data_IF_422967474949
#
_entry.id   IF_422967474949
#
_cell.length_a   1.000
_cell.length_b   1.000
_cell.length_c   1.000
_cell.angle_alpha   90.00
_cell.angle_beta   90.00
_cell.angle_gamma   90.00
#
_symmetry.space_group_name_H-M   'P 1'
#
loop_
_entity.id
_entity.type
_entity.pdbx_description
1 polymer ?
#
# COMPACT_ATOMS: atom_id res chain seq x y z
N UNK A 1 11.76 -20.56 -12.54
CA UNK A 1 10.69 -20.80 -11.61
C UNK A 1 9.76 -19.22 -11.84
N UNK A 2 8.09 -19.30 -11.94
CA UNK A 2 7.29 -18.42 -12.12
C UNK A 2 7.28 -17.39 -10.90
N UNK A 3 7.58 -16.29 -10.84
CA UNK A 3 7.13 -15.07 -9.98
C UNK A 3 6.07 -15.22 -8.94
N UNK A 4 6.24 -15.64 -7.99
CA UNK A 4 5.22 -15.86 -7.12
C UNK A 4 4.64 -14.05 -6.80
N UNK A 5 3.01 -14.08 -6.93
CA UNK A 5 2.27 -12.77 -6.83
C UNK A 5 1.64 -12.80 -5.49
N UNK A 6 1.96 -11.55 -4.90
CA UNK A 6 1.21 -11.63 -3.34
C UNK A 6 -0.30 -12.41 -3.30
N UNK A 7 -0.86 -12.79 -2.71
CA UNK A 7 -2.27 -13.40 -2.03
C UNK A 7 -2.93 -11.76 -2.00
N UNK A 8 -4.49 -11.50 -2.22
CA UNK A 8 -4.82 -10.19 -1.92
C UNK A 8 -5.84 -10.45 -0.87
N UNK A 9 -6.51 -9.70 0.09
CA UNK A 9 -7.32 -9.90 1.14
C UNK A 9 -8.59 -9.28 0.13
N UNK A 10 -9.94 -9.62 0.05
CA UNK A 10 -11.07 -8.95 -0.12
C UNK A 10 -11.62 -7.54 1.22
N UNK A 11 -11.89 -6.53 1.29
CA UNK A 11 -12.97 -5.80 2.22
C UNK A 11 -13.95 -6.18 2.82
N UNK A 12 -13.77 -6.18 3.91
CA UNK A 12 -15.44 -6.35 4.97
C UNK A 12 -15.37 -6.44 6.31
N UNK A 13 -16.60 -7.06 6.68
CA UNK A 13 -16.67 -6.59 7.80
C UNK A 13 -15.82 -7.76 8.84
N UNK A 14 -15.21 -7.40 10.27
CA UNK A 14 -14.43 -8.39 11.10
C UNK A 14 -15.23 -9.82 11.05
N UNK A 15 -14.88 -10.83 10.96
CA UNK A 15 -15.09 -12.19 11.15
C UNK A 15 -14.69 -12.45 12.33
N UNK A 16 -15.65 -13.38 13.30
CA UNK A 16 -15.67 -13.68 14.09
C UNK A 16 -15.05 -15.64 14.28
N UNK A 17 -14.97 -15.79 15.29
CA UNK A 17 -15.03 -17.55 15.60
C UNK A 17 -13.23 -17.68 15.50
N UNK A 18 -13.09 -19.18 15.91
CA UNK A 18 -12.23 -19.73 15.92
C UNK A 18 -10.84 -20.34 14.83
N UNK A 19 -11.58 -20.13 13.98
CA UNK A 19 -10.68 -20.50 12.41
C UNK A 19 -10.13 -19.10 12.17
N UNK A 20 -10.32 -17.90 12.68
CA UNK A 20 -9.73 -16.53 12.23
C UNK A 20 -8.55 -16.11 13.47
N UNK A 21 -7.59 -15.76 12.90
CA UNK A 21 -5.85 -14.94 13.02
C UNK A 21 -6.55 -13.88 12.76
N UNK A 22 -5.99 -12.90 13.32
CA UNK A 22 -6.08 -11.27 13.07
C UNK A 22 -4.63 -10.38 13.10
N UNK A 23 -4.19 -9.60 12.62
CA UNK A 23 -2.68 -8.80 12.17
C UNK A 23 -3.57 -7.30 12.21
N UNK A 24 -2.49 -6.61 12.50
CA UNK A 24 -2.51 -5.35 12.14
C UNK A 24 -2.65 -5.38 10.87
N UNK A 25 -3.37 -4.05 10.32
CA UNK A 25 -3.22 -3.84 8.45
C UNK A 25 -2.27 -3.04 8.73
N UNK A 26 -1.08 -3.04 8.10
CA UNK A 26 0.57 -2.24 8.14
C UNK A 26 -0.04 -1.10 7.07
N UNK A 27 0.52 0.10 6.97
CA UNK A 27 0.40 1.37 6.03
C UNK A 27 1.76 1.16 5.75
N UNK A 28 2.24 0.27 4.36
CA UNK A 28 3.52 0.60 3.77
C UNK A 28 3.41 -0.06 2.83
N UNK A 29 4.14 -0.88 2.05
CA UNK A 29 4.44 -1.42 0.73
C UNK A 29 4.64 -3.10 0.54
N UNK A 30 3.73 -3.27 0.55
CA UNK A 30 3.70 -4.97 0.15
C UNK A 30 4.77 -5.44 -0.47
N UNK A 31 5.54 -6.24 -0.42
CA UNK A 31 7.06 -6.82 -0.66
C UNK A 31 7.40 -8.40 0.22
N UNK A 32 7.63 -9.30 -1.63
CA UNK A 32 8.04 -10.71 -1.34
C UNK A 32 9.82 -10.39 -1.35
N UNK A 33 10.02 -11.07 0.00
CA UNK A 33 11.47 -11.36 0.15
C UNK A 33 11.86 -12.77 0.16
N UNK A 34 12.59 -12.72 -1.21
CA UNK A 34 13.35 -14.05 -1.14
C UNK A 34 14.78 -14.39 -1.14
N UNK A 35 15.18 -14.90 -0.28
CA UNK A 35 16.37 -14.95 -0.19
C UNK A 35 16.73 -16.99 -0.83
N UNK A 36 17.76 -16.60 -1.63
CA UNK A 36 18.17 -18.10 -2.31
C UNK A 36 20.05 -17.74 -2.73
N UNK A 37 20.26 -18.76 -3.29
CA UNK A 37 21.83 -19.31 -2.85
C UNK A 37 22.48 -18.03 -3.89
N UNK A 38 22.04 -16.96 -5.03
CA UNK A 38 21.88 -16.03 -5.03
C UNK A 38 22.06 -14.56 -4.72
N UNK A 39 21.32 -14.58 -3.44
CA UNK A 39 21.34 -13.65 -2.59
C UNK A 39 19.87 -12.82 -1.80
N UNK A 40 19.50 -11.73 -1.38
CA UNK A 40 18.28 -11.41 -1.38
C UNK A 40 17.75 -10.43 -2.57
N UNK A 41 16.54 -11.27 -3.10
CA UNK A 41 15.68 -10.48 -3.86
C UNK A 41 14.77 -9.67 -3.13
N UNK A 42 14.15 -8.14 -3.26
CA UNK A 42 12.66 -7.72 -2.47
C UNK A 42 12.03 -7.84 -3.97
N UNK A 43 11.04 -7.92 -4.00
CA UNK A 43 10.14 -8.14 -4.97
C UNK A 43 8.63 -7.59 -4.19
N UNK A 44 7.86 -6.08 -5.46
CA UNK A 44 7.02 -4.90 -4.52
C UNK A 44 6.00 -6.19 -5.36
N UNK A 45 4.66 -5.79 -5.02
CA UNK A 45 3.28 -6.19 -5.51
C UNK A 45 3.34 -6.71 -6.85
N UNK A 46 3.63 -5.50 -7.56
CA UNK A 46 3.42 -5.22 -9.02
C UNK A 46 4.87 -6.21 -9.67
N UNK A 47 5.66 -6.85 -9.08
CA UNK A 47 6.89 -7.77 -9.32
C UNK A 47 8.32 -6.91 -9.81
N UNK A 48 8.30 -6.08 -9.38
CA UNK A 48 8.95 -5.06 -9.83
C UNK A 48 10.33 -5.04 -8.47
N UNK A 49 11.55 -5.55 -8.99
CA UNK A 49 12.93 -5.34 -8.11
C UNK A 49 12.42 -4.08 -7.47
N UNK A 50 12.98 -4.14 -6.42
CA UNK A 50 13.07 -2.93 -5.12
C UNK A 50 14.66 -2.95 -4.45
N UNK A 51 15.31 -4.22 -4.43
CA UNK A 51 16.01 -4.45 -3.48
C UNK A 51 16.99 -3.41 -3.65
N UNK A 52 17.35 -2.25 -4.11
CA UNK A 52 18.15 -1.37 -4.62
C UNK A 52 17.72 -0.28 -3.06
N UNK A 53 16.79 0.02 -3.21
CA UNK A 53 15.92 1.19 -2.32
C UNK A 53 15.98 0.76 -0.67
N UNK A 54 16.34 -0.39 -0.37
CA UNK A 54 16.06 -0.53 0.82
C UNK A 54 17.33 -1.81 1.50
N UNK A 55 18.63 -1.20 1.11
CA UNK A 55 19.79 -1.62 1.71
C UNK A 55 19.79 -2.61 3.18
N UNK A 56 18.96 -1.67 4.27
CA UNK A 56 19.40 -1.94 5.40
C UNK A 56 18.45 -3.53 5.72
N UNK A 57 17.89 -4.05 5.04
CA UNK A 57 17.13 -5.40 4.73
C UNK A 57 18.15 -6.57 3.91
N UNK A 58 19.37 -6.06 3.90
CA UNK A 58 19.80 -7.15 3.46
C UNK A 58 20.41 -8.58 3.87
N UNK A 59 20.31 -8.27 5.59
CA UNK A 59 20.19 -9.36 6.25
C UNK A 59 19.40 -9.99 6.22
N UNK A 60 18.16 -10.09 6.12
CA UNK A 60 17.17 -11.21 5.20
C UNK A 60 17.76 -11.99 4.73
N UNK A 61 18.74 -11.91 4.20
CA UNK A 61 19.12 -13.47 3.61
C UNK A 61 19.96 -14.05 4.10
N UNK A 62 20.00 -13.79 5.70
CA UNK A 62 20.83 -14.92 6.38
C UNK A 62 19.94 -15.82 7.53
N UNK A 63 18.74 -15.40 7.85
CA UNK A 63 17.38 -15.90 8.31
C UNK A 63 17.24 -17.38 8.41
N UNK A 64 17.74 -18.27 6.72
CA UNK A 64 17.35 -19.35 6.20
C UNK A 64 17.96 -19.49 4.84
N UNK A 65 18.39 -20.72 4.44
CA UNK A 65 18.36 -21.52 2.60
C UNK A 65 17.54 -21.12 2.33
N UNK A 66 17.21 -20.68 1.41
CA UNK A 66 16.07 -20.67 0.06
C UNK A 66 14.82 -20.22 0.70
N UNK A 67 15.09 -19.06 1.42
CA UNK A 67 13.09 -19.02 2.14
C UNK A 67 12.54 -17.92 0.85
N UNK A 68 11.02 -18.12 0.94
CA UNK A 68 10.40 -16.97 0.44
C UNK A 68 9.47 -16.12 1.40
N UNK A 69 9.54 -15.20 1.80
CA UNK A 69 9.35 -14.52 3.11
C UNK A 69 8.01 -13.54 2.28
N UNK A 70 6.49 -13.42 2.81
CA UNK A 70 5.94 -12.59 2.65
C UNK A 70 5.53 -11.25 3.49
N UNK A 71 6.06 -10.08 2.89
CA UNK A 71 5.57 -8.96 4.18
C UNK A 71 5.42 -7.92 4.16
N UNK A 72 5.12 -6.58 5.06
CA UNK A 72 5.50 -5.38 4.53
C UNK A 72 6.73 -4.19 5.24
N UNK A 73 7.22 -4.02 3.88
CA UNK A 73 8.02 -2.66 4.25
C UNK A 73 7.29 -1.38 4.55
N UNK A 74 7.60 -1.57 5.96
CA UNK A 74 6.89 0.21 6.85
C UNK A 74 8.12 0.95 6.83
N UNK A 75 7.82 2.21 6.68
CA UNK A 75 8.61 3.67 8.34
C UNK A 75 8.10 3.80 9.10
N UNK A 76 8.72 3.70 10.40
CA UNK A 76 8.29 4.07 11.28
C UNK A 76 8.44 5.27 11.88
N UNK A 77 7.39 6.24 12.17
CA UNK A 77 8.14 7.61 12.93
C UNK A 77 7.30 8.20 14.04
N UNK A 78 8.02 7.99 15.26
CA UNK A 78 7.68 7.85 16.72
C UNK A 78 6.85 6.55 17.24
N UNK A 79 7.37 5.85 16.33
CA UNK A 79 6.83 3.92 16.76
C UNK A 79 5.38 3.92 16.22
N UNK A 80 5.33 4.74 15.00
CA UNK A 80 3.82 4.79 14.17
C UNK A 80 4.13 4.42 12.58
N UNK A 81 3.31 3.79 12.04
CA UNK A 81 3.42 3.55 10.61
C UNK A 81 3.25 4.83 9.80
N UNK A 82 3.87 5.55 8.91
CA UNK A 82 3.98 6.52 8.59
C UNK A 82 4.48 6.40 6.74
N UNK A 83 3.42 6.10 6.37
CA UNK A 83 3.22 6.13 4.41
C UNK A 83 4.19 7.12 3.70
N UNK A 84 4.31 8.71 4.30
CA UNK A 84 4.60 9.47 3.40
C UNK A 84 5.83 9.47 4.17
N UNK A 85 6.27 9.30 5.06
CA UNK A 85 7.86 8.97 5.07
C UNK A 85 8.78 7.89 4.46
N UNK A 86 7.59 6.76 4.15
CA UNK A 86 8.19 5.63 3.19
C UNK A 86 8.00 5.92 1.98
N UNK A 87 7.35 6.82 1.49
CA UNK A 87 7.69 7.11 -0.06
C UNK A 87 8.67 7.87 -0.56
N UNK A 88 10.13 8.96 -0.05
CA UNK A 88 11.34 9.06 -0.50
C UNK A 88 11.79 7.99 -0.56
N UNK A 89 11.68 6.72 -0.16
CA UNK A 89 12.35 5.63 -0.47
C UNK A 89 11.85 4.38 -1.07
N UNK A 90 10.39 5.05 -1.84
CA UNK A 90 9.87 3.82 -2.85
C UNK A 90 10.36 3.85 -4.18
N UNK A 91 11.11 5.25 -4.47
CA UNK A 91 11.93 5.22 -5.94
C UNK A 91 13.40 5.02 -6.20
N UNK A 92 13.87 4.65 -4.85
CA UNK A 92 15.29 5.18 -5.30
C UNK A 92 15.97 4.37 -5.98
N UNK A 93 16.89 4.46 -7.00
CA UNK A 93 17.61 3.16 -8.05
C UNK A 93 19.12 3.49 -7.37
N UNK A 94 19.41 4.43 -7.26
CA UNK A 94 20.69 4.56 -6.91
C UNK A 94 21.29 4.35 -5.78
N UNK A 95 22.43 3.52 -5.57
CA UNK A 95 22.68 2.74 -4.34
C UNK A 95 23.35 3.55 -3.18
N UNK A 96 23.84 4.54 -3.52
CA UNK A 96 24.78 5.89 -3.17
C UNK A 96 23.17 6.47 -2.21
N UNK A 97 22.73 6.78 -2.88
CA UNK A 97 21.18 7.55 -2.41
C UNK A 97 20.52 6.68 -1.32
N UNK A 98 19.89 5.17 -1.26
CA UNK A 98 19.60 4.57 -0.78
C UNK A 98 20.48 4.28 0.15
N UNK A 99 21.56 4.23 0.37
CA UNK A 99 22.51 4.49 1.49
C UNK A 99 21.96 5.23 2.90
N UNK A 100 22.42 6.28 1.39
CA UNK A 100 21.98 7.75 2.91
C UNK A 100 20.58 7.63 3.19
N UNK A 101 19.52 7.27 2.25
CA UNK A 101 18.14 7.46 2.93
C UNK A 101 18.29 6.34 4.41
N UNK A 102 18.60 5.19 4.15
CA UNK A 102 18.87 3.94 4.83
C UNK A 102 18.82 4.54 6.56
N UNK A 103 19.90 5.19 6.74
CA UNK A 103 20.84 5.59 7.42
C UNK A 103 20.08 7.24 7.96
N UNK A 104 19.15 7.89 7.45
CA UNK A 104 18.50 8.61 8.13
C UNK A 104 17.09 8.62 8.35
N UNK A 105 16.31 6.95 7.96
CA UNK A 105 15.05 7.48 7.91
C UNK A 105 15.24 5.81 7.46
N UNK A 106 15.61 4.51 8.23
CA UNK A 106 15.53 3.36 8.23
C UNK A 106 13.83 2.61 7.76
N UNK A 107 13.40 1.87 7.14
CA UNK A 107 12.62 0.94 6.74
C UNK A 107 12.58 0.00 7.84
N UNK A 108 11.46 -0.68 8.12
CA UNK A 108 11.65 -2.20 8.90
C UNK A 108 10.20 -3.39 8.09
N UNK A 109 10.78 -4.30 8.06
CA UNK A 109 10.30 -5.64 7.51
C UNK A 109 9.43 -6.00 8.33
N UNK A 110 7.90 -6.31 8.06
CA UNK A 110 6.87 -7.45 9.05
C UNK A 110 6.88 -8.41 8.44
N UNK A 111 7.22 -9.19 8.34
CA UNK A 111 7.05 -10.48 7.82
C UNK A 111 5.84 -11.18 8.55
N UNK A 112 4.91 -11.46 7.69
CA UNK A 112 3.58 -12.12 8.25
C UNK A 112 3.39 -13.42 7.70
N UNK A 113 4.02 -13.68 6.44
CA UNK A 113 3.92 -15.76 5.99
C UNK A 113 5.11 -15.84 5.55
N UNK A 114 5.30 -17.21 5.29
CA UNK A 114 6.59 -17.53 5.03
C UNK A 114 6.10 -18.63 3.49
N UNK A 115 6.44 -18.68 2.50
CA UNK A 115 5.72 -19.65 1.42
C UNK A 115 6.71 -20.43 0.49
N UNK A 116 7.87 -20.40 0.78
CA UNK A 116 9.12 -21.54 0.72
C UNK A 116 10.29 -21.67 1.47
N UNK A 117 10.23 -22.83 2.14
CA UNK A 117 11.33 -22.71 3.09
C UNK A 117 12.60 -23.99 2.66
N UNK A 118 13.96 -23.90 2.75
CA UNK A 118 14.41 -25.15 2.42
C UNK A 118 14.39 -25.56 1.02
N UNK A 119 13.75 -24.74 -0.33
CA UNK A 119 13.35 -24.99 -1.76
C UNK A 119 11.88 -25.86 -1.25
N UNK A 120 11.20 -25.87 0.08
CA UNK A 120 9.87 -26.11 -0.25
C UNK A 120 8.95 -25.18 -0.04
N UNK A 121 7.96 -25.75 -1.13
CA UNK A 121 6.60 -24.63 -1.32
C UNK A 121 5.55 -25.40 -0.45
N UNK A 122 5.21 -24.39 0.59
CA UNK A 122 4.68 -24.27 1.58
C UNK A 122 2.96 -23.35 1.30
N UNK A 123 2.82 -22.39 0.03
CA UNK A 123 1.78 -22.57 -0.23
C UNK A 123 0.42 -23.36 -0.28
N UNK A 124 0.61 -24.63 -0.51
CA UNK A 124 -0.36 -25.48 -0.39
C UNK A 124 -0.80 -26.04 1.28
N UNK A 125 0.19 -25.61 2.27
CA UNK A 125 -0.28 -25.76 3.43
C UNK A 125 -1.08 -24.52 4.04
N UNK A 126 -2.03 -24.97 5.12
CA UNK A 126 -2.73 -24.12 6.31
C UNK A 126 -2.04 -22.63 6.34
N UNK A 127 -2.75 -21.78 6.47
CA UNK A 127 -2.18 -20.47 7.04
C UNK A 127 -1.50 -20.52 8.69
N UNK A 128 -2.04 -21.50 9.38
CA UNK A 128 -2.03 -21.88 10.83
C UNK A 128 -0.53 -22.62 10.45
N UNK A 129 0.05 -23.35 9.73
CA UNK A 129 1.14 -24.53 9.53
C UNK A 129 2.02 -23.45 9.10
N UNK A 130 1.83 -22.15 7.77
CA UNK A 130 2.46 -21.71 7.64
C UNK A 130 3.03 -20.78 8.61
N UNK A 131 2.16 -19.71 9.15
CA UNK A 131 2.29 -19.11 10.68
C UNK A 131 3.71 -19.51 11.69
N UNK A 132 2.80 -20.71 12.25
CA UNK A 132 3.97 -21.88 13.17
C UNK A 132 5.20 -22.33 13.00
N UNK A 133 5.70 -21.78 11.27
CA UNK A 133 6.90 -22.29 10.76
C UNK A 133 7.58 -21.08 10.69
N UNK A 134 7.17 -19.62 10.18
CA UNK A 134 7.23 -18.20 10.72
C UNK A 134 7.92 -18.34 11.85
N UNK A 135 6.90 -18.35 13.10
CA UNK A 135 7.84 -18.35 14.26
C UNK A 135 8.52 -19.15 14.70
N UNK A 136 9.00 -20.24 14.22
CA UNK A 136 9.98 -21.20 14.41
C UNK A 136 11.29 -20.44 13.77
N UNK A 137 11.01 -20.19 12.86
CA UNK A 137 12.31 -18.98 12.01
C UNK A 137 12.87 -18.30 12.29
N UNK A 138 12.48 -17.50 14.21
CA UNK A 138 12.62 -16.33 14.79
C UNK A 138 13.35 -15.08 13.84
N UNK A 139 12.40 -14.96 13.13
CA UNK A 139 12.59 -13.69 12.38
C UNK A 139 12.61 -12.23 13.22
N UNK A 140 14.03 -12.32 13.34
CA UNK A 140 14.64 -10.80 14.00
C UNK A 140 15.71 -10.07 13.89
N UNK A 141 16.01 -8.96 13.93
CA UNK A 141 16.81 -8.48 13.51
C UNK A 141 16.55 -6.59 13.67
N UNK A 142 17.62 -6.15 13.15
CA UNK A 142 17.20 -4.64 13.82
C UNK A 142 16.50 -3.49 12.76
N UNK A 143 16.29 -4.49 11.21
CA UNK A 143 15.41 -4.07 10.45
C UNK A 143 14.07 -4.94 10.05
N UNK A 144 13.67 -5.62 10.63
CA UNK A 144 12.91 -6.90 10.40
C UNK A 144 12.25 -7.99 11.61
N UNK A 145 11.13 -8.00 11.47
CA UNK A 145 10.78 -8.75 12.71
C UNK A 145 9.32 -9.66 12.26
N UNK A 146 8.67 -10.90 12.61
CA UNK A 146 7.65 -11.28 12.56
C UNK A 146 6.49 -10.19 13.15
N UNK A 147 5.24 -9.80 12.10
CA UNK A 147 3.97 -9.20 12.36
C UNK A 147 3.65 -9.95 13.34
N UNK A 148 2.90 -9.01 14.48
CA UNK A 148 1.32 -9.97 15.42
C UNK A 148 0.93 -10.33 15.50
N UNK A 149 0.69 -11.51 15.84
CA UNK A 149 -0.66 -12.75 15.10
C UNK A 149 -1.18 -12.10 16.57
N UNK A 150 -3.31 -12.13 16.30
CA UNK A 150 -3.96 -12.01 18.08
C UNK A 150 -4.61 -13.37 17.28
N UNK A 151 -5.64 -13.42 18.66
CA UNK A 151 -6.68 -14.43 18.21
C UNK A 151 -8.45 -13.61 18.80
N UNK A 152 -7.90 -12.56 19.43
CA UNK A 152 -9.35 -11.90 19.37
C UNK A 152 -9.74 -10.68 18.74
N UNK A 153 -10.19 -10.51 17.43
CA UNK A 153 -10.62 -9.64 17.03
C UNK A 153 -10.96 -8.28 16.81
N UNK A 154 -12.14 -8.22 17.77
CA UNK A 154 -12.42 -7.20 18.74
C UNK A 154 -11.11 -6.20 19.24
N UNK A 155 -10.27 -7.03 20.20
CA UNK A 155 -9.39 -6.57 21.16
C UNK A 155 -8.41 -6.23 20.19
N UNK A 156 -7.68 -6.85 18.93
CA UNK A 156 -7.21 -6.79 18.21
C UNK A 156 -7.59 -4.89 17.26
N UNK A 157 -8.90 -4.94 16.72
CA UNK A 157 -9.53 -3.50 16.28
C UNK A 157 -9.41 -2.46 16.80
N UNK A 158 -9.88 -2.77 18.23
CA UNK A 158 -9.47 -1.36 19.41
C UNK A 158 -8.09 -1.30 19.47
N UNK A 159 -6.92 -2.67 20.09
CA UNK A 159 -6.06 -1.78 19.60
C UNK A 159 -5.46 -0.88 18.43
N UNK A 160 -5.63 -1.40 17.62
CA UNK A 160 -5.65 -0.43 15.91
C UNK A 160 -5.49 0.60 16.45
N UNK A 161 -7.04 1.22 16.52
CA UNK A 161 -7.77 2.32 16.49
C UNK A 161 -6.97 3.47 17.53
N UNK A 162 -6.64 2.73 18.81
CA UNK A 162 -5.77 3.37 19.68
C UNK A 162 -4.15 3.71 19.20
N UNK A 163 -4.03 3.22 18.70
CA UNK A 163 -2.87 2.84 17.95
C UNK A 163 -2.58 3.91 16.59
N UNK A 164 -4.01 4.37 15.81
CA UNK A 164 -4.19 5.00 14.68
C UNK A 164 -3.84 4.16 13.64
N UNK A 165 -3.82 3.14 13.57
CA UNK A 165 -3.44 2.38 12.33
C UNK A 165 -4.10 2.28 11.49
N UNK A 166 -4.14 1.77 10.51
CA UNK A 166 -4.97 1.63 8.65
C UNK A 166 -6.13 0.74 8.99
N UNK A 167 -5.83 -0.61 10.07
CA UNK A 167 -6.85 -1.40 10.11
C UNK A 167 -6.13 -2.76 10.64
N UNK A 168 -7.28 -3.75 10.55
CA UNK A 168 -7.25 -5.20 11.02
C UNK A 168 -7.08 -5.88 9.77
N UNK A 169 -6.23 -7.08 9.80
CA UNK A 169 -6.43 -8.26 8.41
C UNK A 169 -6.56 -9.29 8.81
N UNK A 170 -7.47 -9.99 9.17
CA UNK A 170 -8.35 -11.07 9.50
C UNK A 170 -7.58 -12.16 8.32
N UNK A 171 -7.26 -13.03 8.51
CA UNK A 171 -6.83 -14.22 7.71
C UNK A 171 -7.26 -16.08 8.79
N UNK A 172 -7.44 -16.88 8.19
CA UNK A 172 -8.55 -18.06 8.04
C UNK A 172 -7.74 -18.73 8.06
N UNK A 173 -7.87 -19.31 9.31
CA UNK A 173 -6.40 -20.43 9.73
C UNK A 173 -6.42 -21.37 9.01
N UNK A 174 -7.30 -22.11 8.62
CA UNK A 174 -7.47 -23.39 7.50
C UNK A 174 -7.08 -23.06 6.50
N UNK A 175 -6.99 -21.78 5.73
CA UNK A 175 -6.84 -21.26 3.97
C UNK A 175 -5.30 -21.90 3.78
N UNK A 176 -5.41 -21.78 2.26
CA UNK A 176 -4.42 -22.56 1.85
C UNK A 176 -3.56 -20.53 1.55
N UNK A 177 -2.51 -20.55 0.76
CA UNK A 177 -2.10 -19.18 0.38
C UNK A 177 -2.41 -19.75 -1.26
N UNK A 178 -3.07 -18.42 -1.94
CA UNK A 178 -3.19 -18.48 -3.28
C UNK A 178 -2.62 -17.46 -4.35
N UNK A 179 -1.72 -17.78 -4.77
CA UNK A 179 -0.54 -16.49 -5.21
C UNK A 179 -1.45 -15.68 -6.23
N UNK A 180 -1.11 -14.46 -6.72
CA UNK A 180 -2.20 -13.60 -7.08
C UNK A 180 -3.43 -13.22 -6.83
N UNK A 181 -4.16 -14.44 -6.33
CA UNK A 181 -5.61 -14.14 -6.30
C UNK A 181 -6.05 -13.72 -5.12
N UNK A 182 -7.24 -12.89 -5.12
CA UNK A 182 -8.13 -12.27 -4.05
C UNK A 182 -9.36 -13.25 -3.55
N UNK A 183 -8.90 -13.35 -2.34
CA UNK A 183 -9.98 -14.42 -1.80
C UNK A 183 -10.56 -14.18 -0.48
N UNK A 184 -11.92 -14.71 0.08
CA UNK A 184 -12.25 -14.62 1.14
C UNK A 184 -12.20 -15.07 2.27
N UNK A 185 -10.99 -15.92 2.58
CA UNK A 185 -9.82 -16.42 3.21
C UNK A 185 -9.10 -14.64 3.85
N UNK A 186 -9.09 -14.23 3.51
CA UNK A 186 -8.45 -12.94 3.84
C UNK A 186 -9.49 -11.73 3.92
N UNK A 187 -9.26 -11.02 5.21
CA UNK A 187 -10.31 -10.31 4.91
C UNK A 187 -9.95 -8.61 6.05
N UNK A 188 -9.69 -7.53 5.12
CA UNK A 188 -9.15 -6.38 5.52
C UNK A 188 -10.68 -5.70 5.89
N UNK A 189 -10.25 -5.57 7.20
CA UNK A 189 -11.06 -4.54 8.02
C UNK A 189 -10.42 -2.98 7.67
N UNK A 190 -10.88 -1.96 7.59
CA UNK A 190 -10.45 -0.74 7.86
C UNK A 190 -11.13 0.29 8.63
N UNK A 191 -10.30 0.87 9.85
CA UNK A 191 -10.82 1.64 10.31
C UNK A 191 -11.10 3.11 10.13
N UNK A 192 -10.58 3.64 9.10
CA UNK A 192 -10.73 4.90 8.39
C UNK A 192 -11.27 4.31 6.76
N UNK A 193 -11.62 5.42 6.41
CA UNK A 193 -12.02 5.43 5.02
C UNK A 193 -10.55 5.95 3.92
N UNK A 194 -9.88 5.14 3.42
CA UNK A 194 -8.73 5.01 2.99
C UNK A 194 -8.81 3.99 1.75
N UNK A 195 -8.64 4.90 0.30
CA UNK A 195 -8.64 3.98 0.09
C UNK A 195 -7.71 4.91 -1.77
N UNK A 196 -6.79 4.13 -2.78
CA UNK A 196 -6.38 4.86 -3.91
C UNK A 196 -7.11 5.39 -4.96
N UNK A 197 -7.24 6.18 -5.89
CA UNK A 197 -7.63 6.74 -6.89
C UNK A 197 -6.81 7.35 -7.42
N UNK A 198 -7.39 7.73 -9.20
CA UNK A 198 -6.57 8.15 -9.89
C UNK A 198 -6.55 9.62 -10.42
N UNK A 199 -5.44 10.12 -10.42
CA UNK A 199 -5.41 11.59 -10.70
C UNK A 199 -6.20 11.88 -11.74
N UNK A 200 -7.04 12.32 -12.45
CA UNK A 200 -7.43 12.58 -13.89
C UNK A 200 -7.25 14.69 -14.17
N UNK A 201 -6.72 14.93 -13.39
CA UNK A 201 -6.59 16.64 -13.42
C UNK A 201 -6.30 17.26 -12.01
N UNK A 202 -6.03 18.48 -12.13
CA UNK A 202 -5.86 19.47 -11.02
C UNK A 202 -6.75 20.85 -11.34
N UNK A 203 -7.08 21.51 -10.32
CA UNK A 203 -7.48 22.46 -10.09
C UNK A 203 -6.07 23.83 -9.64
N UNK A 204 -6.34 24.22 -10.44
CA UNK A 204 -5.09 25.34 -10.12
C UNK A 204 -5.63 26.42 -8.76
N UNK A 205 -4.37 26.53 -8.30
CA UNK A 205 -4.42 26.73 -6.73
C UNK A 205 -4.38 28.43 -6.53
N UNK A 206 -5.16 28.69 -5.34
CA UNK A 206 -5.11 30.55 -5.69
C UNK A 206 -3.95 31.03 -4.29
N UNK A 207 -4.10 32.40 -4.32
CA UNK A 207 -3.63 33.26 -2.96
C UNK A 207 -1.89 32.47 -2.86
N UNK A 208 -1.45 31.44 -2.12
CA UNK A 208 0.12 30.88 -1.77
C UNK A 208 0.32 30.13 -2.40
N UNK A 209 -0.68 29.58 -3.18
CA UNK A 209 -0.64 28.33 -4.02
C UNK A 209 -0.61 28.86 -5.84
N UNK A 210 -0.96 29.87 -5.85
CA UNK A 210 -1.22 30.50 -7.43
C UNK A 210 -0.15 30.32 -8.13
N UNK A 211 -0.66 29.55 -9.34
CA UNK A 211 0.32 29.05 -10.25
C UNK A 211 0.69 27.34 -10.24
N UNK A 212 0.40 26.89 -9.27
CA UNK A 212 0.51 25.26 -9.15
C UNK A 212 -0.75 24.69 -8.51
N UNK A 213 -0.59 23.53 -8.23
CA UNK A 213 -2.23 22.51 -7.34
C UNK A 213 -2.51 23.28 -6.27
N UNK A 214 -4.02 23.41 -6.61
CA UNK A 214 -4.81 23.81 -5.76
C UNK A 214 -5.46 22.36 -5.15
N UNK A 215 -6.16 21.75 -6.06
CA UNK A 215 -6.61 20.08 -5.30
C UNK A 215 -6.66 19.54 -6.97
N UNK A 216 -6.01 18.25 -6.43
CA UNK A 216 -5.93 17.20 -7.32
C UNK A 216 -7.75 16.63 -7.81
N UNK A 217 -8.14 16.03 -8.95
CA UNK A 217 -9.61 15.50 -9.05
C UNK A 217 -9.01 14.10 -9.43
N UNK A 218 -10.10 13.23 -8.78
CA UNK A 218 -9.99 12.00 -8.64
C UNK A 218 -10.51 11.19 -9.60
N UNK A 219 -10.86 9.91 -9.48
CA UNK A 219 -11.44 8.57 -9.87
C UNK A 219 -11.08 7.58 -9.70
N UNK A 220 -12.16 6.78 -10.05
CA UNK A 220 -12.03 5.08 -9.96
C UNK A 220 -12.55 4.56 -11.20
N UNK A 221 -11.94 3.37 -11.41
CA UNK A 221 -12.51 2.90 -12.56
C UNK A 221 -13.93 2.06 -12.62
N UNK A 222 -15.16 2.25 -13.52
CA UNK A 222 -15.95 1.40 -13.65
C UNK A 222 -15.77 1.14 -14.75
N UNK A 223 -15.32 -0.78 -15.08
CA UNK A 223 -15.09 -1.40 -16.11
C UNK A 223 -14.02 -0.90 -16.70
N UNK A 224 -14.09 0.17 -18.19
CA UNK A 224 -13.03 0.51 -18.98
C UNK A 224 -12.99 2.39 -18.71
N UNK A 225 -14.58 3.07 -17.92
CA UNK A 225 -14.61 4.00 -17.69
C UNK A 225 -13.96 4.73 -16.50
N UNK A 226 -13.68 6.00 -16.55
CA UNK A 226 -13.42 6.56 -15.16
C UNK A 226 -14.07 7.70 -14.96
N UNK A 227 -14.68 7.34 -13.86
CA UNK A 227 -15.49 8.26 -12.86
C UNK A 227 -15.12 9.26 -12.17
N UNK A 228 -15.71 10.22 -12.06
CA UNK A 228 -14.86 11.13 -11.16
C UNK A 228 -15.59 11.22 -10.11
N UNK A 229 -15.05 10.80 -8.62
CA UNK A 229 -15.36 11.07 -7.98
C UNK A 229 -15.10 12.31 -6.82
N UNK A 230 -14.64 13.13 -6.94
CA UNK A 230 -14.20 14.61 -5.87
C UNK A 230 -12.70 15.19 -6.19
N UNK A 231 -12.41 15.76 -5.09
CA UNK A 231 -11.20 16.17 -5.15
C UNK A 231 -10.37 16.36 -3.98
N UNK A 232 -9.27 16.23 -4.13
CA UNK A 232 -8.57 16.61 -2.60
C UNK A 232 -7.64 17.93 -2.86
N UNK A 233 -7.69 18.80 -1.69
CA UNK A 233 -6.82 19.99 -1.32
C UNK A 233 -6.07 19.89 -0.38
N UNK A 234 -6.16 19.11 0.43
CA UNK A 234 -5.66 19.03 1.95
C UNK A 234 -5.03 17.80 1.99
N UNK A 235 -3.89 17.41 2.81
CA UNK A 235 -2.65 17.00 3.30
C UNK A 235 -1.25 16.79 2.48
N UNK A 236 -1.56 17.39 1.46
CA UNK A 236 0.16 18.08 0.79
C UNK A 236 0.73 19.11 1.57
N UNK A 237 1.88 18.54 2.04
CA UNK A 237 3.08 19.45 1.78
C UNK A 237 3.47 20.50 0.74
N UNK A 238 4.17 21.75 0.86
CA UNK A 238 4.72 21.63 0.11
C UNK A 238 5.84 21.59 -0.77
N UNK A 239 6.61 20.83 -0.53
CA UNK A 239 7.36 19.52 -1.22
C UNK A 239 6.66 18.62 -1.62
N UNK A 240 5.64 18.29 -1.30
CA UNK A 240 4.93 17.05 -1.89
C UNK A 240 3.66 17.84 -3.41
N UNK A 241 3.45 18.85 -3.27
CA UNK A 241 2.81 19.38 -4.24
C UNK A 241 3.81 19.88 -5.27
N UNK A 242 4.93 20.51 -5.21
CA UNK A 242 5.94 20.38 -6.57
C UNK A 242 6.33 19.15 -7.07
N UNK A 243 5.96 17.98 -6.08
CA UNK A 243 6.69 16.94 -6.86
C UNK A 243 5.37 16.05 -7.20
N UNK A 244 4.48 16.36 -7.14
CA UNK A 244 3.04 16.04 -7.70
C UNK A 244 2.93 16.71 -9.32
N UNK A 245 3.14 17.80 -9.05
CA UNK A 245 3.24 18.93 -10.35
C UNK A 245 4.29 17.99 -11.37
N UNK A 246 5.43 17.85 -11.21
CA UNK A 246 6.45 17.73 -11.32
C UNK A 246 6.11 16.08 -12.40
N UNK A 247 5.71 15.39 -11.67
CA UNK A 247 5.08 14.00 -11.52
C UNK A 247 3.57 13.88 -13.15
N UNK A 248 2.80 14.90 -12.88
CA UNK A 248 1.92 14.95 -13.46
C UNK A 248 2.47 15.59 -14.99
N UNK A 249 3.04 17.01 -15.25
CA UNK A 249 3.21 17.23 -16.31
C UNK A 249 3.55 16.43 -17.43
N UNK A 250 4.22 15.66 -17.54
CA UNK A 250 4.26 14.13 -18.66
C UNK A 250 2.83 13.84 -19.08
N UNK A 251 1.69 14.20 -18.80
CA UNK A 251 0.57 13.04 -18.62
C UNK A 251 -0.59 14.39 -18.91
N UNK A 252 -0.06 15.80 -19.35
CA UNK A 252 -0.68 16.69 -19.35
C UNK A 252 -1.75 16.75 -21.14
N UNK A 253 -3.00 16.72 -21.09
CA UNK A 253 -3.66 16.54 -22.31
C UNK A 253 -5.00 17.37 -22.06
N UNK A 254 -5.27 17.91 -23.30
CA UNK A 254 -6.50 18.99 -23.50
C UNK A 254 -7.42 18.80 -23.13
N UNK A 255 -7.72 17.64 -23.33
CA UNK A 255 -9.25 16.74 -22.74
C UNK A 255 -9.79 16.07 -21.06
N UNK A 256 -10.98 16.18 -20.45
CA UNK A 256 -10.93 15.60 -19.41
C UNK A 256 -10.78 13.92 -19.99
N UNK A 257 -10.47 13.27 -18.87
CA UNK A 257 -10.34 11.71 -18.52
C UNK A 257 -11.11 11.25 -18.55
N UNK A 258 -12.09 11.99 -17.82
CA UNK A 258 -13.64 11.48 -17.09
C UNK A 258 -14.77 10.95 -17.93
N UNK A 259 -15.83 10.32 -17.64
CA UNK A 259 -16.84 10.16 -18.67
C UNK A 259 -17.86 11.42 -18.77
N UNK A 260 -17.84 11.60 -17.61
CA UNK A 260 -18.90 12.90 -17.19
C UNK A 260 -17.93 14.34 -16.75
N UNK A 261 -18.10 15.54 -17.05
CA UNK A 261 -17.81 16.20 -16.52
C UNK A 261 -17.73 16.94 -15.04
N UNK A 262 -17.38 16.72 -14.06
CA UNK A 262 -17.36 16.74 -12.87
C UNK A 262 -17.94 17.99 -12.67
N UNK A 263 -19.51 18.55 -11.64
CA UNK A 263 -20.47 19.42 -11.72
C UNK A 263 -19.68 20.45 -11.01
N UNK A 264 -18.40 19.92 -9.83
CA UNK A 264 -18.08 21.22 -8.58
C UNK A 264 -16.93 21.65 -9.43
N UNK A 265 -16.55 21.80 -10.98
CA UNK A 265 -15.30 22.31 -11.28
C UNK A 265 -15.70 23.56 -12.30
N UNK A 266 -16.69 23.45 -12.68
CA UNK A 266 -17.05 24.57 -13.68
C UNK A 266 -16.63 25.50 -13.68
N UNK A 267 -16.26 26.23 -14.87
CA UNK A 267 -15.59 27.47 -14.41
C UNK A 267 -14.27 28.07 -13.88
N UNK A 268 -13.97 27.21 -13.27
CA UNK A 268 -12.29 26.70 -12.95
C UNK A 268 -11.14 26.71 -13.61
N UNK A 269 -10.10 27.33 -13.65
CA UNK A 269 -8.88 26.93 -14.43
C UNK A 269 -8.18 25.13 -14.10
N UNK A 270 -8.25 24.37 -14.74
CA UNK A 270 -7.92 23.33 -14.75
C UNK A 270 -7.15 22.08 -15.94
N UNK A 271 -5.81 21.79 -15.27
CA UNK A 271 -5.19 20.64 -16.29
C UNK A 271 -5.39 19.73 -16.09
N UNK A 272 -5.85 19.14 -17.31
CA UNK A 272 -6.16 17.52 -17.38
C UNK A 272 -5.04 16.78 -17.69
N UNK A 273 -5.03 15.70 -17.20
CA UNK A 273 -4.13 14.29 -17.40
C UNK A 273 -4.51 13.25 -17.89
N UNK A 274 -3.89 12.41 -18.46
CA UNK A 274 -3.52 10.79 -18.35
C UNK A 274 -4.31 10.57 -16.72
N UNK A 275 -5.04 9.12 -16.62
CA UNK A 275 -5.06 8.77 -15.68
C UNK A 275 -3.88 7.84 -15.13
N UNK A 276 -2.70 8.53 -15.10
CA UNK A 276 -1.51 7.68 -14.88
C UNK A 276 -1.15 7.41 -13.54
N UNK A 277 -1.75 8.24 -13.01
CA UNK A 277 -0.80 8.51 -11.52
C UNK A 277 -2.31 8.28 -10.41
N UNK A 278 -1.47 7.43 -9.37
CA UNK A 278 -2.16 6.32 -8.26
C UNK A 278 -1.72 7.67 -7.28
N UNK A 279 -3.05 7.66 -6.56
CA UNK A 279 -2.71 8.07 -5.13
C UNK A 279 -3.59 7.68 -4.06
N UNK A 280 -3.18 7.36 -3.01
CA UNK A 280 -4.03 7.36 -1.52
C UNK A 280 -4.28 8.45 -0.68
N UNK A 281 -5.77 8.75 -0.93
CA UNK A 281 -6.74 9.28 0.25
C UNK A 281 -7.61 8.60 1.07
N UNK A 282 -7.39 9.55 2.08
CA UNK A 282 -8.26 9.54 3.50
C UNK A 282 -9.39 10.11 3.34
N UNK A 283 -10.57 9.72 3.54
CA UNK A 283 -11.54 10.74 3.60
C UNK A 283 -12.72 9.87 4.76
N UNK A 284 -13.87 10.85 5.24
CA UNK A 284 -14.51 10.41 5.48
C UNK A 284 -15.66 9.33 5.64
N UNK A 285 -16.38 10.03 4.46
CA UNK A 285 -17.41 9.07 3.65
C UNK A 285 -17.50 9.48 2.29
N UNK A 286 -18.28 8.12 1.85
CA UNK A 286 -18.64 8.28 0.45
C UNK A 286 -19.92 9.13 0.22
N UNK A 287 -20.18 10.36 -0.57
CA UNK A 287 -21.97 10.69 -0.73
C UNK A 287 -23.01 9.91 -1.30
N UNK A 288 -23.85 10.00 -1.08
CA UNK A 288 -24.70 8.99 -1.94
C UNK A 288 -24.60 9.81 -3.26
N UNK A 289 -24.57 10.51 -3.61
CA UNK A 289 -23.76 10.84 -5.40
C UNK A 289 -22.10 10.10 -6.04
N UNK A 290 -21.61 9.37 -5.28
CA UNK A 290 -20.46 8.55 -5.14
C UNK A 290 -19.38 9.81 -5.28
N UNK A 291 -19.43 11.06 -4.12
CA UNK A 291 -17.95 11.99 -4.10
C UNK A 291 -17.61 11.31 -2.55
N UNK A 292 -16.23 11.71 -2.47
CA UNK A 292 -15.74 11.66 -1.20
C UNK A 292 -15.86 13.27 -0.66
N UNK A 293 -16.01 13.08 0.81
CA UNK A 293 -16.02 13.67 2.01
C UNK A 293 -15.02 14.29 2.53
N UNK A 294 -14.07 14.71 2.76
CA UNK A 294 -13.42 15.28 4.02
C UNK A 294 -12.07 14.86 3.19
N UNK A 295 -11.73 14.51 2.02
CA UNK A 295 -10.38 14.06 1.60
C UNK A 295 -9.28 14.38 1.63
N UNK A 296 -8.21 13.96 2.48
CA UNK A 296 -6.74 14.14 2.59
C UNK A 296 -6.10 13.59 2.22
N UNK A 297 -5.24 13.94 1.09
CA UNK A 297 -4.03 13.08 0.20
C UNK A 297 -3.03 12.51 1.47
N UNK A 298 -2.84 11.39 1.24
CA UNK A 298 -1.85 10.50 2.42
C UNK A 298 -0.26 10.34 1.17
N UNK A 299 -0.93 10.33 -0.01
CA UNK A 299 0.75 9.63 -1.13
C UNK A 299 0.40 9.58 -2.11
N UNK A 300 1.20 9.52 -2.96
CA UNK A 300 1.38 8.28 -4.33
C UNK A 300 1.40 6.92 -4.02
N UNK A 301 0.77 6.08 -4.94
CA UNK A 301 0.72 4.90 -4.99
C UNK A 301 1.64 4.46 -6.38
N UNK A 302 2.69 4.04 -6.42
CA UNK A 302 3.69 3.41 -7.56
C UNK A 302 3.53 1.62 -7.69
N UNK A 303 2.73 1.23 -6.62
CA UNK A 303 2.97 -0.13 -6.14
C UNK A 303 1.35 -0.55 -6.46
N UNK A 304 0.74 0.53 -6.79
CA UNK A 304 -0.76 0.03 -8.19
C UNK A 304 -1.24 0.89 -9.67
N UNK A 305 -1.46 -0.56 -10.21
CA UNK A 305 -1.99 -0.18 -11.67
C UNK A 305 -2.86 1.00 -11.31
N UNK A 306 -3.32 2.24 -12.33
CA UNK A 306 -4.64 3.10 -12.30
C UNK A 306 -5.36 1.99 -12.59
N UNK A 307 -5.56 0.64 -13.69
CA UNK A 307 -6.73 0.00 -13.71
C UNK A 307 -7.27 -0.89 -13.16
N UNK A 308 -6.88 -0.65 -11.62
CA UNK A 308 -7.10 -1.63 -10.48
C UNK A 308 -7.60 -0.78 -9.58
N UNK A 309 -7.92 0.37 -9.97
CA UNK A 309 -8.18 1.16 -9.12
C UNK A 309 -9.94 1.31 -9.39
N UNK A 310 -10.33 0.91 -8.16
CA UNK A 310 -12.28 0.62 -8.26
C UNK A 310 -12.66 1.13 -6.89
N UNK A 311 -14.03 1.76 -7.03
CA UNK A 311 -14.90 1.44 -5.88
C UNK A 311 -14.54 0.71 -4.73
N UNK A 312 -13.73 1.01 -3.44
CA UNK A 312 -13.87 -0.30 -2.39
C UNK A 312 -15.34 -0.43 -1.66
N UNK A 313 -16.33 -1.29 -1.75
CA UNK A 313 -17.09 -1.21 -0.48
C UNK A 313 -17.10 -1.40 0.31
#
# INVERSE_FOLDING_TARGET
MRRVQPMLATAGDLPTGRDWAYEFKWDGVRTLADSSTSGLTLTSRLGNDVTVAYPELAGLAEIADDVLLDGEIVSLVDGRPSFSALQSRMHVRKVVEARRLAARAPVTYLAFDVLRLYGVDLTGRTFADRRATLERLEVAGPHWTVSPLFDDGPATKQAATDNGLEGVLAKRLSSVYRPGQRTNDWIKVRLWNRQEFVVGGWEHGEGGRSGGIGSLLLGVYEGADLIYTGQVGTGFSAAALRSMEKRLQPYVVDSSPFVAMPPDVRGRPITWVRPEVVVEVEFAEWTVDGRLRFASFQGVRTDKRPEEVVRER
#
